data_IF_004664489154
#
_entry.id   IF_004664489154
#
_cell.length_a   1.000
_cell.length_b   1.000
_cell.length_c   1.000
_cell.angle_alpha   90.00
_cell.angle_beta   90.00
_cell.angle_gamma   90.00
#
_symmetry.space_group_name_H-M   'P 1'
#
loop_
_entity.id
_entity.type
_entity.pdbx_description
1 polymer ?
#
# COMPACT_ATOMS: atom_id res chain seq x y z
N UNK A 1 9.14 -1.89 2.74
CA UNK A 1 9.24 -3.12 1.55
C UNK A 1 6.99 -2.62 1.05
N UNK A 2 7.10 -3.00 -0.02
CA UNK A 2 5.66 -3.50 -0.99
C UNK A 2 5.51 -4.76 -0.94
N UNK A 3 4.05 -5.15 -0.46
CA UNK A 3 3.69 -6.47 -1.17
C UNK A 3 2.78 -6.14 -2.37
N UNK A 4 2.87 -6.82 -3.60
CA UNK A 4 1.70 -6.61 -4.70
C UNK A 4 1.03 -7.62 -4.76
N UNK A 5 -0.57 -7.14 -5.18
CA UNK A 5 -1.32 -8.62 -4.99
C UNK A 5 -2.00 -8.20 -6.14
N UNK A 6 -2.69 -9.40 -6.87
CA UNK A 6 -3.23 -9.68 -8.29
C UNK A 6 -4.21 -9.21 -8.61
N UNK A 7 -5.42 -8.75 -7.62
CA UNK A 7 -6.79 -8.15 -7.26
C UNK A 7 -6.59 -6.55 -7.92
N UNK A 8 -6.83 -6.27 -8.65
CA UNK A 8 -6.81 -4.78 -9.47
C UNK A 8 -8.05 -4.82 -10.13
N UNK A 9 -8.50 -3.48 -10.56
CA UNK A 9 -9.61 -3.19 -11.04
C UNK A 9 -9.46 -3.69 -12.57
N UNK A 10 -8.59 -4.38 -13.49
CA UNK A 10 -8.27 -4.96 -14.30
C UNK A 10 -8.16 -6.29 -14.20
N UNK A 11 -7.98 -6.72 -12.89
CA UNK A 11 -8.29 -8.65 -13.11
C UNK A 11 -9.02 -8.83 -13.52
N UNK A 12 -8.96 -10.39 -14.05
CA UNK A 12 -9.92 -11.11 -14.92
C UNK A 12 -10.78 -11.97 -14.05
N UNK A 13 -12.10 -11.84 -14.13
CA UNK A 13 -12.79 -13.04 -13.54
C UNK A 13 -12.98 -14.43 -14.84
N UNK A 14 -13.56 -15.40 -14.15
CA UNK A 14 -13.35 -16.89 -14.85
C UNK A 14 -13.46 -17.97 -14.07
N UNK A 15 -14.16 -18.41 -14.75
CA UNK A 15 -14.73 -19.96 -13.88
C UNK A 15 -14.00 -21.07 -13.89
N UNK A 16 -13.37 -21.98 -13.10
CA UNK A 16 -12.37 -22.29 -12.97
C UNK A 16 -12.86 -24.38 -13.24
N UNK A 17 -12.06 -25.03 -13.85
CA UNK A 17 -13.03 -26.35 -14.19
C UNK A 17 -13.93 -26.85 -13.13
N UNK A 18 -13.68 -26.56 -12.37
CA UNK A 18 -14.49 -26.96 -11.13
C UNK A 18 -16.09 -26.39 -11.00
N UNK A 19 -16.34 -25.01 -11.88
CA UNK A 19 -17.51 -24.18 -11.83
C UNK A 19 -17.24 -22.80 -11.32
N UNK A 20 -16.32 -23.22 -10.09
CA UNK A 20 -15.68 -22.09 -9.06
C UNK A 20 -15.80 -20.36 -9.70
N UNK A 21 -15.80 -19.41 -9.33
CA UNK A 21 -15.65 -18.30 -9.66
C UNK A 21 -13.93 -17.80 -9.34
N UNK A 22 -13.04 -17.11 -9.72
CA UNK A 22 -12.20 -16.97 -9.71
C UNK A 22 -11.71 -15.48 -10.36
N UNK A 23 -10.63 -15.19 -9.54
CA UNK A 23 -10.12 -13.44 -10.00
C UNK A 23 -8.83 -13.76 -10.18
N UNK A 24 -8.18 -12.98 -11.33
CA UNK A 24 -6.71 -12.65 -11.46
C UNK A 24 -6.15 -14.62 -11.65
N UNK A 25 -5.03 -13.96 -12.11
CA UNK A 25 -3.84 -13.28 -11.86
C UNK A 25 -3.90 -12.63 -12.63
N UNK A 26 -4.75 -12.88 -14.07
CA UNK A 26 -4.91 -12.25 -15.54
C UNK A 26 -4.87 -10.80 -15.20
N UNK A 27 -4.97 -10.01 -16.29
CA UNK A 27 -5.49 -8.85 -16.05
C UNK A 27 -5.68 -8.16 -17.29
N UNK A 28 -6.71 -7.72 -17.96
CA UNK A 28 -6.93 -7.03 -19.28
C UNK A 28 -5.93 -5.82 -19.09
N UNK A 29 -4.98 -4.90 -18.10
CA UNK A 29 -4.30 -4.26 -18.51
C UNK A 29 -5.08 -2.61 -18.82
N UNK A 30 -4.72 -1.59 -18.97
CA UNK A 30 -4.98 -0.48 -19.83
C UNK A 30 -5.76 -0.43 -21.05
N UNK A 31 -4.87 -1.44 -22.44
CA UNK A 31 -5.45 -1.38 -23.46
C UNK A 31 -5.68 -2.93 -23.47
N UNK A 32 -6.27 -3.46 -24.09
CA UNK A 32 -7.46 -3.07 -24.41
C UNK A 32 -8.52 -2.41 -23.27
N UNK A 33 -7.75 -3.17 -21.64
CA UNK A 33 -8.58 -2.54 -20.11
C UNK A 33 -9.86 -3.58 -20.01
N UNK A 34 -10.84 -3.41 -19.14
CA UNK A 34 -11.76 -3.71 -18.82
C UNK A 34 -12.92 -3.17 -20.04
N UNK A 35 -13.82 -4.42 -20.12
CA UNK A 35 -15.10 -3.99 -20.95
C UNK A 35 -15.58 -2.83 -20.55
N UNK A 36 -16.03 -2.24 -19.63
CA UNK A 36 -16.28 -0.80 -19.77
C UNK A 36 -15.37 0.43 -20.41
N UNK A 37 -14.48 -0.12 -20.34
CA UNK A 37 -13.39 1.31 -21.34
C UNK A 37 -14.14 1.70 -22.70
N UNK A 38 -14.85 0.35 -23.25
CA UNK A 38 -15.00 0.58 -24.33
C UNK A 38 -13.99 0.28 -25.64
N UNK A 39 -13.00 -0.24 -25.35
CA UNK A 39 -11.91 -0.31 -26.06
C UNK A 39 -11.64 -1.66 -27.18
N UNK A 40 -12.64 -2.45 -27.01
CA UNK A 40 -12.35 -4.07 -27.20
C UNK A 40 -12.41 -4.93 -26.17
N UNK A 41 -12.42 -4.47 -25.06
CA UNK A 41 -11.99 -5.56 -24.00
C UNK A 41 -13.50 -6.21 -23.83
N UNK A 42 -13.39 -7.45 -23.67
CA UNK A 42 -14.37 -8.47 -23.67
C UNK A 42 -14.44 -9.26 -22.49
N UNK A 43 -13.55 -9.89 -21.28
CA UNK A 43 -13.56 -10.57 -20.76
C UNK A 43 -13.38 -9.84 -19.45
N UNK A 44 -14.75 -10.46 -18.48
CA UNK A 44 -14.79 -9.66 -17.51
C UNK A 44 -14.06 -9.24 -16.12
N UNK A 45 -14.11 -8.29 -15.52
CA UNK A 45 -13.06 -7.43 -14.59
C UNK A 45 -13.48 -6.57 -13.71
N UNK A 46 -13.13 -6.95 -12.65
CA UNK A 46 -13.25 -6.39 -11.32
C UNK A 46 -13.50 -5.11 -11.45
N UNK A 47 -13.64 -3.98 -12.48
CA UNK A 47 -14.41 -2.83 -13.11
C UNK A 47 -15.23 -2.84 -13.65
N UNK A 48 -15.38 -4.35 -14.44
CA UNK A 48 -16.91 -4.37 -15.34
C UNK A 48 -17.94 -4.44 -13.91
N UNK A 49 -17.51 -5.52 -12.82
CA UNK A 49 -18.20 -5.59 -11.99
C UNK A 49 -18.41 -4.57 -11.16
N UNK A 50 -17.44 -3.67 -10.69
CA UNK A 50 -18.38 -2.29 -9.97
C UNK A 50 -19.01 -1.30 -10.81
N UNK A 51 -18.92 -1.35 -12.42
CA UNK A 51 -20.07 -0.64 -13.02
C UNK A 51 -21.16 -1.64 -13.05
N UNK A 52 -21.37 -2.07 -13.22
CA UNK A 52 -22.47 -3.70 -13.43
C UNK A 52 -23.52 -3.00 -12.03
N UNK A 53 -22.76 -3.16 -10.84
CA UNK A 53 -23.36 -2.85 -9.30
C UNK A 53 -23.99 -1.24 -9.08
N UNK A 54 -23.17 -0.91 -9.80
CA UNK A 54 -23.58 1.22 -10.16
C UNK A 54 -22.49 1.72 -8.76
N UNK A 55 -21.48 1.06 -8.45
CA UNK A 55 -20.50 1.64 -7.44
C UNK A 55 -19.78 2.90 -7.88
N UNK A 56 -19.50 2.77 -8.99
CA UNK A 56 -18.40 3.61 -10.05
C UNK A 56 -19.33 5.02 -9.60
N UNK A 57 -19.27 6.57 -9.81
CA UNK A 57 -19.94 8.00 -9.49
C UNK A 57 -20.21 8.06 -10.88
N UNK A 58 -21.44 8.45 -11.43
CA UNK A 58 -21.33 8.84 -13.07
C UNK A 58 -20.57 9.89 -13.42
N UNK A 59 -20.16 9.39 -14.85
CA UNK A 59 -19.10 10.75 -15.80
C UNK A 59 -17.91 10.44 -15.69
N UNK A 60 -17.21 9.78 -13.92
CA UNK A 60 -15.89 10.04 -13.90
C UNK A 60 -15.48 9.24 -14.84
N UNK A 61 -14.90 9.53 -15.90
CA UNK A 61 -13.71 9.08 -16.41
C UNK A 61 -12.98 8.37 -15.84
N UNK A 62 -12.26 7.37 -15.95
CA UNK A 62 -10.63 7.31 -15.08
C UNK A 62 -9.88 7.90 -15.27
N UNK A 63 -9.13 8.87 -14.78
CA UNK A 63 -8.33 10.51 -14.85
C UNK A 63 -9.23 11.00 -15.28
N UNK A 64 -10.31 11.16 -15.94
CA UNK A 64 -11.18 12.30 -16.81
C UNK A 64 -11.09 11.90 -17.96
N UNK A 65 -10.26 11.12 -18.78
CA UNK A 65 -10.25 10.69 -19.77
C UNK A 65 -10.98 9.69 -20.44
N UNK A 66 -11.47 8.31 -19.69
CA UNK A 66 -12.17 7.58 -20.00
C UNK A 66 -13.64 7.19 -19.70
N UNK A 67 -14.58 7.83 -20.59
CA UNK A 67 -15.88 7.54 -20.17
C UNK A 67 -15.99 5.98 -19.86
N UNK A 68 -16.74 5.36 -18.35
CA UNK A 68 -17.15 3.87 -18.36
C UNK A 68 -18.68 3.96 -19.45
N UNK A 69 -18.03 2.77 -19.87
CA UNK A 69 -19.95 1.91 -20.92
C UNK A 69 -20.47 0.91 -20.09
N UNK A 70 -21.42 1.52 -19.68
CA UNK A 70 -22.24 0.08 -18.75
C UNK A 70 -22.68 -1.08 -19.23
N UNK A 71 -23.18 -0.73 -20.51
CA UNK A 71 -23.44 -1.75 -21.98
C UNK A 71 -22.55 -3.18 -22.45
N UNK A 72 -21.33 -2.78 -21.99
CA UNK A 72 -20.17 -3.66 -22.33
C UNK A 72 -19.45 -4.06 -21.04
N UNK A 73 -19.79 -3.54 -19.85
CA UNK A 73 -19.68 -3.79 -18.68
C UNK A 73 -20.49 -5.22 -18.38
N UNK A 74 -21.71 -4.59 -18.52
CA UNK A 74 -23.11 -6.08 -18.15
C UNK A 74 -22.55 -6.81 -19.13
N UNK A 75 -22.70 -6.96 -20.55
CA UNK A 75 -22.36 -8.17 -21.59
C UNK A 75 -21.01 -9.22 -21.11
N UNK A 76 -19.91 -8.63 -20.46
CA UNK A 76 -18.85 -9.35 -20.40
C UNK A 76 -19.26 -9.60 -19.04
N UNK A 77 -20.15 -9.03 -17.99
CA UNK A 77 -20.11 -9.97 -16.70
C UNK A 77 -21.44 -11.07 -16.70
N UNK A 78 -22.14 -10.98 -17.80
CA UNK A 78 -23.21 -11.84 -18.26
C UNK A 78 -23.03 -12.91 -18.83
N UNK A 79 -21.66 -13.03 -19.57
CA UNK A 79 -21.34 -14.07 -20.55
C UNK A 79 -20.90 -15.00 -19.10
N UNK A 80 -20.17 -14.42 -18.11
CA UNK A 80 -19.56 -15.27 -16.89
C UNK A 80 -20.71 -15.31 -16.52
N UNK A 81 -21.65 -14.60 -16.15
CA UNK A 81 -22.58 -15.18 -14.83
C UNK A 81 -23.73 -16.43 -15.65
N UNK A 82 -23.88 -16.63 -16.75
CA UNK A 82 -24.74 -17.65 -17.62
C UNK A 82 -23.69 -18.92 -17.98
N UNK A 83 -21.98 -18.77 -17.50
CA UNK A 83 -21.37 -19.95 -17.21
C UNK A 83 -21.50 -20.83 -16.21
N UNK A 84 -21.10 -19.27 -15.34
CA UNK A 84 -21.63 -20.09 -13.78
C UNK A 84 -22.68 -20.51 -13.48
N UNK A 85 -24.09 -20.07 -14.32
CA UNK A 85 -25.12 -20.34 -13.80
C UNK A 85 -25.97 -19.48 -12.90
N UNK A 86 -25.63 -17.99 -12.72
CA UNK A 86 -25.88 -17.22 -11.91
C UNK A 86 -26.67 -16.17 -12.42
N UNK A 87 -27.39 -15.08 -11.40
CA UNK A 87 -27.85 -14.12 -11.97
C UNK A 87 -26.54 -12.88 -12.13
N UNK A 88 -26.94 -12.06 -12.94
CA UNK A 88 -25.85 -11.40 -13.38
C UNK A 88 -25.42 -10.25 -12.32
N UNK A 89 -26.29 -9.48 -11.14
CA UNK A 89 -25.88 -8.93 -10.15
C UNK A 89 -25.25 -9.92 -9.21
N UNK A 90 -25.63 -11.27 -8.94
CA UNK A 90 -24.85 -11.99 -8.04
C UNK A 90 -23.27 -12.46 -8.81
N UNK A 91 -23.13 -12.62 -9.86
CA UNK A 91 -21.64 -12.77 -10.90
C UNK A 91 -21.01 -11.52 -10.28
N UNK A 92 -21.29 -10.54 -10.88
CA UNK A 92 -20.67 -8.80 -10.34
C UNK A 92 -20.19 -9.10 -8.88
N UNK A 93 -21.04 -9.26 -7.89
CA UNK A 93 -20.80 -9.34 -6.32
C UNK A 93 -19.66 -10.25 -6.15
N UNK A 94 -20.00 -11.38 -6.43
CA UNK A 94 -19.12 -12.77 -5.90
C UNK A 94 -17.57 -12.32 -6.83
N UNK A 95 -17.52 -11.28 -8.07
CA UNK A 95 -16.24 -10.95 -8.57
C UNK A 95 -15.73 -10.11 -7.04
N UNK A 96 -15.93 -8.86 -7.30
CA UNK A 96 -16.23 -8.01 -6.65
C UNK A 96 -15.46 -8.67 -5.05
N UNK A 97 -16.67 -9.72 -4.38
CA UNK A 97 -16.00 -10.02 -3.29
C UNK A 97 -14.60 -11.32 -3.28
N UNK A 98 -14.72 -12.13 -4.48
CA UNK A 98 -13.67 -13.08 -4.93
C UNK A 98 -12.30 -11.68 -4.39
N UNK A 99 -11.71 -10.47 -5.31
CA UNK A 99 -10.62 -9.75 -5.41
C UNK A 99 -10.81 -9.02 -3.83
N UNK A 100 -11.29 -8.75 -3.13
CA UNK A 100 -11.24 -8.36 -1.64
C UNK A 100 -10.76 -9.55 -1.03
N UNK A 101 -11.15 -10.24 -0.85
CA UNK A 101 -10.61 -11.46 0.00
C UNK A 101 -9.52 -12.03 -0.38
N UNK A 102 -8.95 -11.91 -1.81
CA UNK A 102 -7.22 -11.67 -2.06
C UNK A 102 -6.92 -10.81 -1.42
N UNK A 103 -7.34 -9.46 -1.62
CA UNK A 103 -6.77 -7.87 -0.59
C UNK A 103 -6.45 -8.22 0.92
N UNK A 104 -7.24 -8.64 1.64
CA UNK A 104 -7.77 -8.94 2.84
C UNK A 104 -6.84 -9.91 3.15
N UNK A 105 -6.09 -10.70 2.28
CA UNK A 105 -5.84 -12.12 2.84
C UNK A 105 -4.06 -11.52 2.32
N UNK A 106 -3.81 -10.72 1.61
CA UNK A 106 -2.53 -10.12 1.75
C UNK A 106 -2.60 -9.29 2.78
N UNK A 107 -3.05 -8.16 2.84
CA UNK A 107 -2.89 -7.29 4.02
C UNK A 107 -2.76 -7.88 5.11
N UNK A 108 -3.50 -9.20 5.93
CA UNK A 108 -3.65 -9.91 6.98
C UNK A 108 -2.43 -10.42 6.89
N UNK A 109 -1.61 -11.08 5.69
CA UNK A 109 0.07 -11.62 5.85
C UNK A 109 0.81 -10.76 6.37
N UNK A 110 1.19 -9.73 5.45
CA UNK A 110 1.73 -8.28 5.75
C UNK A 110 1.72 -7.67 7.29
N UNK A 111 0.33 -7.71 7.48
CA UNK A 111 0.29 -7.20 9.00
C UNK A 111 0.81 -8.23 10.06
N UNK A 112 0.61 -8.84 10.21
CA UNK A 112 0.82 -10.44 10.95
C UNK A 112 2.43 -10.47 11.05
N UNK A 113 3.09 -10.73 9.60
CA UNK A 113 4.98 -10.97 9.84
C UNK A 113 5.38 -9.58 10.95
N UNK A 114 4.47 -8.65 10.60
CA UNK A 114 5.18 -7.33 11.16
C UNK A 114 4.73 -7.67 12.62
N UNK A 115 3.95 -8.40 13.34
CA UNK A 115 3.21 -8.12 14.83
C UNK A 115 2.46 -6.78 14.52
N UNK A 116 1.39 -6.13 14.12
CA UNK A 116 0.99 -5.17 13.61
C UNK A 116 -1.00 -5.46 13.49
N UNK A 117 -1.39 -5.08 14.67
CA UNK A 117 -2.92 -5.31 14.70
C UNK A 117 -3.50 -4.38 13.93
N UNK A 118 -4.18 -4.77 12.58
CA UNK A 118 -4.50 -4.20 11.85
C UNK A 118 -6.04 -2.88 12.07
N UNK A 119 -6.63 -3.98 13.34
CA UNK A 119 -8.09 -3.27 13.55
C UNK A 119 -7.54 -1.95 14.58
N UNK A 120 -5.70 -1.76 15.05
CA UNK A 120 -6.05 -0.64 15.92
C UNK A 120 -5.49 0.95 14.94
N UNK A 121 -5.46 0.44 13.56
CA UNK A 121 -4.91 1.23 12.63
C UNK A 121 -6.26 2.15 12.08
N UNK A 122 -5.82 2.85 10.88
CA UNK A 122 -6.53 3.50 9.87
C UNK A 122 -6.41 2.92 8.42
N UNK A 123 -6.94 2.73 8.02
CA UNK A 123 -7.01 2.15 6.46
C UNK A 123 -6.73 3.67 5.54
N UNK A 124 -5.42 3.11 4.80
CA UNK A 124 -5.38 4.24 3.96
C UNK A 124 -5.70 3.75 2.80
N UNK A 125 -7.11 4.42 1.80
CA UNK A 125 -6.65 3.93 0.51
C UNK A 125 -6.68 4.67 -0.47
N UNK A 126 -6.17 4.43 -1.76
CA UNK A 126 -5.28 4.71 -2.18
C UNK A 126 -5.71 3.88 -4.13
N UNK A 127 -5.11 4.90 -5.05
CA UNK A 127 -5.24 4.52 -6.40
C UNK A 127 -6.38 5.14 -6.96
N UNK A 128 -6.32 4.92 -8.37
CA UNK A 128 -7.87 4.86 -8.86
C UNK A 128 -8.89 3.64 -8.41
N UNK A 129 -8.85 2.54 -7.66
CA UNK A 129 -9.78 1.87 -7.67
C UNK A 129 -9.89 1.50 -5.93
N UNK A 130 -8.36 1.75 -5.10
CA UNK A 130 -8.75 1.72 -3.76
C UNK A 130 -9.88 2.19 -2.84
N UNK A 131 -10.30 3.18 -3.00
CA UNK A 131 -11.26 3.89 -2.43
C UNK A 131 -12.77 2.60 -2.86
N UNK A 132 -12.81 2.36 -3.82
CA UNK A 132 -13.98 1.33 -4.54
C UNK A 132 -14.17 0.10 -3.29
N UNK A 133 -12.89 -0.30 -2.97
CA UNK A 133 -12.91 -1.62 -2.10
C UNK A 133 -12.90 -1.54 -0.49
N UNK A 134 -12.15 -0.53 -0.72
CA UNK A 134 -11.96 0.12 1.20
C UNK A 134 -13.12 -0.45 2.02
N UNK A 135 -14.36 0.03 2.36
CA UNK A 135 -15.21 -0.63 3.18
C UNK A 135 -15.16 -1.55 3.26
N UNK A 136 -15.07 -2.75 2.49
CA UNK A 136 -14.76 -4.02 2.74
C UNK A 136 -13.61 -5.23 2.61
N UNK A 137 -12.81 -4.22 2.21
CA UNK A 137 -11.37 -4.81 2.97
C UNK A 137 -10.83 -4.50 4.30
N UNK A 138 -11.80 -3.00 4.92
CA UNK A 138 -12.07 -2.80 6.34
C UNK A 138 -12.35 -3.53 7.03
N UNK A 139 -13.79 -4.31 6.41
CA UNK A 139 -14.71 -5.37 7.04
C UNK A 139 -13.58 -6.57 7.32
N UNK A 140 -13.34 -7.01 6.17
CA UNK A 140 -12.29 -8.31 6.27
C UNK A 140 -11.26 -8.22 7.33
N UNK A 141 -11.17 -7.11 7.75
CA UNK A 141 -10.16 -6.66 8.70
C UNK A 141 -9.90 -6.95 9.94
N UNK A 142 -11.45 -6.05 10.34
CA UNK A 142 -12.39 -5.62 11.53
C UNK A 142 -11.51 -4.15 11.68
N UNK A 143 -11.42 -3.48 10.99
CA UNK A 143 -10.71 -1.90 11.27
C UNK A 143 -12.35 -1.01 10.53
N UNK A 144 -12.14 0.14 11.58
CA UNK A 144 -13.19 0.55 11.95
C UNK A 144 -13.63 2.27 11.17
N UNK A 145 -12.19 2.53 10.69
CA UNK A 145 -11.88 3.55 10.33
C UNK A 145 -10.63 3.76 8.89
N UNK A 146 -11.41 4.35 8.23
CA UNK A 146 -10.72 4.57 6.11
C UNK A 146 -10.31 6.31 6.23
N UNK A 147 -9.19 6.25 5.56
CA UNK A 147 -9.07 7.46 4.91
C UNK A 147 -8.62 7.49 3.59
N UNK A 148 -9.53 7.91 2.97
CA UNK A 148 -8.77 8.28 0.97
C UNK A 148 -8.55 9.86 1.06
N UNK A 149 -7.40 10.17 0.81
CA UNK A 149 -6.75 11.08 0.57
C UNK A 149 -7.32 11.93 -0.42
N UNK A 150 -7.49 13.14 -0.54
CA UNK A 150 -7.95 14.15 -1.46
C UNK A 150 -7.05 13.56 -3.13
N UNK A 151 -5.50 12.84 -3.18
CA UNK A 151 -5.11 12.96 -4.09
C UNK A 151 -5.41 11.45 -4.12
N UNK A 152 -6.16 10.60 -3.93
CA UNK A 152 -5.90 8.90 -3.61
C UNK A 152 -5.60 8.57 -5.11
N UNK A 153 -6.75 9.16 -6.13
CA UNK A 153 -5.89 8.22 -7.37
C UNK A 153 -4.94 8.80 -8.01
N UNK A 154 -3.74 9.52 -7.49
CA UNK A 154 -2.81 10.05 -8.22
C UNK A 154 -1.51 9.91 -7.11
N UNK A 155 -2.00 9.52 -5.58
CA UNK A 155 -1.02 9.64 -4.09
C UNK A 155 0.31 9.34 -4.69
N UNK A 156 0.78 8.08 -5.52
CA UNK A 156 2.22 7.36 -5.69
C UNK A 156 2.76 8.52 -6.45
N UNK A 157 1.74 9.15 -7.58
CA UNK A 157 2.74 10.35 -8.13
C UNK A 157 2.86 11.66 -7.33
N UNK A 158 2.36 12.05 -6.44
CA UNK A 158 2.50 13.09 -5.37
C UNK A 158 3.79 12.58 -4.10
N UNK A 159 3.81 11.31 -4.37
CA UNK A 159 4.46 10.97 -3.45
C UNK A 159 6.18 11.47 -3.76
N UNK A 160 6.10 10.98 -5.34
CA UNK A 160 7.66 11.51 -5.93
C UNK A 160 8.02 12.73 -6.53
N UNK A 161 6.86 13.60 -6.15
CA UNK A 161 7.25 15.09 -6.39
C UNK A 161 7.52 15.24 -5.00
N UNK A 162 7.12 15.02 -4.11
CA UNK A 162 7.18 15.74 -3.22
C UNK A 162 8.39 15.01 -1.88
N UNK A 163 9.09 13.73 -2.35
CA UNK A 163 10.13 13.02 -2.25
C UNK A 163 11.74 13.99 -1.92
N UNK A 164 12.16 14.11 -0.70
CA UNK A 164 13.48 14.83 -1.11
C UNK A 164 14.00 13.54 -1.63
N UNK A 165 15.98 14.39 -1.89
CA UNK A 165 16.23 13.36 -2.36
C UNK A 165 17.32 12.49 -1.35
N UNK A 166 17.47 11.29 -1.92
CA UNK A 166 18.20 10.01 -0.99
C UNK A 166 19.18 10.00 -1.76
N UNK A 167 20.73 9.07 -1.43
CA UNK A 167 21.15 9.02 -1.96
C UNK A 167 22.09 7.67 -0.81
N UNK A 168 22.36 6.31 -1.25
CA UNK A 168 21.98 5.58 -0.14
C UNK A 168 23.73 4.74 -0.37
N UNK A 169 24.41 4.63 0.04
CA UNK A 169 25.89 4.07 0.24
C UNK A 169 25.92 2.63 1.34
N UNK A 170 26.23 1.69 0.90
CA UNK A 170 26.42 0.26 1.40
C UNK A 170 27.77 -0.22 1.46
N UNK A 171 28.43 -0.34 2.86
CA UNK A 171 29.62 -1.11 2.35
C UNK A 171 29.54 -2.74 3.25
N UNK A 172 29.62 -3.58 2.77
CA UNK A 172 30.34 -4.98 3.51
C UNK A 172 31.19 -5.09 4.35
N UNK A 173 30.99 -5.34 5.52
CA UNK A 173 32.25 -5.20 6.72
C UNK A 173 31.77 -6.47 7.86
N UNK A 174 32.76 -7.37 8.24
CA UNK A 174 32.43 -8.61 9.32
C UNK A 174 33.60 -8.15 10.56
N UNK A 175 32.86 -7.36 11.41
CA UNK A 175 33.65 -6.35 12.40
C UNK A 175 32.32 -6.92 13.74
N UNK A 176 32.58 -6.92 14.70
CA UNK A 176 32.23 -6.85 16.21
C UNK A 176 31.23 -5.82 16.13
N UNK A 177 30.31 -5.68 16.55
CA UNK A 177 29.60 -4.47 17.06
C UNK A 177 30.44 -3.66 18.07
N UNK A 178 31.75 -4.18 18.98
CA UNK A 178 32.36 -3.36 19.78
C UNK A 178 33.22 -3.01 19.43
N UNK A 179 33.51 -2.61 17.96
CA UNK A 179 35.00 -2.79 16.92
C UNK A 179 34.55 -1.14 16.83
N UNK A 180 34.40 -0.08 17.37
CA UNK A 180 33.77 1.20 17.34
C UNK A 180 34.60 2.06 16.61
N UNK A 181 36.14 1.57 16.56
CA UNK A 181 37.18 2.28 15.33
C UNK A 181 37.07 1.60 14.17
N UNK A 182 36.72 0.21 13.77
CA UNK A 182 36.56 -0.22 12.25
C UNK A 182 35.47 0.42 12.14
N UNK A 183 34.22 0.21 12.96
CA UNK A 183 33.01 0.71 12.38
C UNK A 183 33.01 1.74 11.74
N UNK A 184 33.33 2.69 12.54
CA UNK A 184 33.47 4.29 12.23
C UNK A 184 34.30 4.68 10.99
N UNK A 185 35.33 4.16 10.79
CA UNK A 185 36.51 3.80 9.79
C UNK A 185 35.45 3.55 8.30
N UNK A 186 34.46 2.43 8.55
CA UNK A 186 33.80 2.21 7.40
C UNK A 186 32.75 2.89 7.17
N UNK A 187 32.43 4.13 7.70
CA UNK A 187 31.30 5.16 7.74
C UNK A 187 31.92 6.00 7.17
N UNK A 188 32.80 6.57 7.39
CA UNK A 188 34.01 8.01 7.42
C UNK A 188 33.59 8.18 5.32
N UNK A 189 34.21 7.19 4.69
CA UNK A 189 34.49 7.40 3.17
C UNK A 189 33.14 7.13 3.13
N UNK A 190 32.22 6.86 3.05
CA UNK A 190 30.63 6.70 3.02
C UNK A 190 29.98 7.93 3.01
N UNK A 191 30.40 8.66 4.34
CA UNK A 191 29.52 9.98 4.78
C UNK A 191 30.50 10.37 3.90
N UNK A 192 31.73 10.56 3.58
CA UNK A 192 32.58 11.94 2.52
C UNK A 192 31.74 11.93 1.24
N UNK A 193 31.95 10.66 0.65
CA UNK A 193 31.06 10.35 -0.41
C UNK A 193 29.81 11.24 -0.55
N UNK A 194 28.71 10.71 0.36
CA UNK A 194 27.45 11.18 0.44
C UNK A 194 27.56 12.94 0.83
N UNK A 195 27.68 13.00 1.10
CA UNK A 195 27.95 14.71 1.95
C UNK A 195 28.35 15.53 0.40
N UNK A 196 30.06 14.80 -0.47
CA UNK A 196 30.04 15.88 -1.35
C UNK A 196 29.06 15.56 -2.53
N UNK A 197 28.41 13.96 -2.47
CA UNK A 197 27.19 14.30 -3.88
C UNK A 197 26.28 14.80 -3.33
N UNK A 198 25.54 15.14 -1.93
CA UNK A 198 24.34 15.70 -1.78
C UNK A 198 25.13 16.75 -0.65
N UNK A 199 25.29 17.93 -0.56
CA UNK A 199 25.87 18.75 0.20
C UNK A 199 25.07 19.57 0.92
N UNK A 200 23.50 19.48 0.46
CA UNK A 200 22.32 19.68 1.39
C UNK A 200 21.71 18.98 2.37
N UNK A 201 22.45 17.66 1.83
CA UNK A 201 21.61 16.35 2.71
C UNK A 201 22.41 16.00 4.02
N UNK A 202 20.99 15.86 5.01
CA UNK A 202 21.56 14.91 6.35
C UNK A 202 22.11 13.68 6.38
N UNK A 203 23.01 13.66 6.91
CA UNK A 203 23.54 12.45 6.62
C UNK A 203 23.08 11.35 7.95
N UNK A 204 22.16 10.30 7.51
CA UNK A 204 21.98 9.14 8.24
C UNK A 204 22.93 8.20 8.18
N UNK A 205 23.48 7.02 9.75
CA UNK A 205 23.87 5.90 9.65
C UNK A 205 23.22 4.63 9.74
N UNK A 206 23.57 3.35 9.42
CA UNK A 206 22.98 2.49 10.15
C UNK A 206 23.92 1.44 9.66
N UNK A 207 23.25 0.06 10.32
CA UNK A 207 24.14 -0.94 10.70
C UNK A 207 23.63 -2.23 10.86
N UNK A 208 23.90 -3.06 9.84
CA UNK A 208 23.38 -4.52 9.57
C UNK A 208 23.49 -5.65 10.54
N UNK A 209 23.50 -5.48 11.49
CA UNK A 209 23.19 -6.36 12.73
C UNK A 209 22.85 -7.69 12.92
N UNK A 210 23.86 -8.42 13.57
CA UNK A 210 22.85 -10.20 13.34
C UNK A 210 23.71 -10.25 15.31
N UNK A 211 23.49 -11.40 15.42
CA UNK A 211 23.82 -12.56 16.62
C UNK A 211 24.74 -12.99 16.04
N UNK A 212 26.14 -13.26 16.62
CA UNK A 212 27.31 -14.40 16.26
C UNK A 212 26.56 -15.70 15.95
N UNK A 213 26.68 -16.25 14.92
CA UNK A 213 25.98 -17.35 14.13
C UNK A 213 24.52 -16.97 13.29
N UNK A 214 23.92 -16.21 13.26
CA UNK A 214 22.46 -16.38 12.71
C UNK A 214 22.68 -15.93 11.48
N UNK A 215 22.13 -16.20 10.37
CA UNK A 215 22.28 -16.13 9.30
C UNK A 215 21.87 -15.14 8.87
N UNK A 216 20.48 -14.31 9.47
CA UNK A 216 19.56 -12.87 9.06
C UNK A 216 20.24 -11.70 9.96
N UNK A 217 20.44 -10.34 9.39
CA UNK A 217 20.47 -9.53 9.58
C UNK A 217 19.49 -8.73 9.93
N UNK A 218 19.39 -7.25 10.79
CA UNK A 218 18.24 -6.24 11.25
C UNK A 218 19.62 -5.20 11.07
N UNK A 219 18.54 -4.25 10.05
CA UNK A 219 18.86 -2.80 10.18
C UNK A 219 18.99 -2.32 11.07
N UNK A 220 19.38 -1.62 11.62
CA UNK A 220 19.01 -0.84 12.80
C UNK A 220 20.10 0.77 12.49
N UNK A 221 19.61 1.76 13.47
CA UNK A 221 19.85 3.48 13.01
C UNK A 221 20.84 2.98 14.48
N UNK A 222 22.14 3.89 13.80
CA UNK A 222 23.34 4.63 14.22
C UNK A 222 24.08 5.80 13.75
N UNK A 223 24.14 5.98 15.51
CA UNK A 223 25.05 7.52 15.34
C UNK A 223 26.60 6.86 15.57
N UNK A 224 27.35 7.05 14.32
CA UNK A 224 28.95 6.28 14.63
C UNK A 224 29.66 6.95 15.46
N UNK A 225 29.23 8.58 16.16
CA UNK A 225 30.21 8.87 17.34
C UNK A 225 29.62 8.42 18.43
N UNK A 226 28.22 7.78 18.67
CA UNK A 226 28.32 6.96 19.48
C UNK A 226 28.88 5.48 20.15
N UNK A 227 28.61 5.66 21.82
CA UNK A 227 29.24 4.05 22.23
C UNK A 227 28.72 3.21 21.42
N UNK A 228 29.70 2.00 21.33
CA UNK A 228 28.73 0.78 20.37
C UNK A 228 27.64 0.19 21.52
N UNK A 229 27.53 0.49 22.22
CA UNK A 229 26.64 0.42 23.63
C UNK A 229 25.57 0.55 23.20
N UNK A 230 25.59 1.95 22.45
CA UNK A 230 24.07 2.17 21.27
C UNK A 230 23.62 1.75 20.47
N UNK A 231 24.54 0.97 19.66
CA UNK A 231 24.08 0.07 18.76
C UNK A 231 23.62 -1.25 19.19
N UNK A 232 24.66 -1.98 20.17
CA UNK A 232 23.53 -2.71 20.47
C UNK A 232 22.33 -3.01 21.17
N UNK A 233 22.46 -1.84 21.79
CA UNK A 233 21.09 -1.47 22.23
C UNK A 233 19.76 -1.20 21.38
N UNK A 234 19.79 -0.42 20.41
CA UNK A 234 19.03 0.00 19.03
C UNK A 234 19.17 -1.76 18.25
N UNK A 235 20.08 -2.63 18.60
CA UNK A 235 19.71 -3.69 18.12
C UNK A 235 19.26 -4.92 18.90
N UNK A 236 18.91 -4.56 20.16
CA UNK A 236 18.33 -5.86 21.09
C UNK A 236 16.66 -5.13 20.76
N UNK A 237 16.55 -3.58 21.08
CA UNK A 237 14.98 -3.44 21.00
C UNK A 237 14.33 -3.77 19.36
N UNK A 238 15.02 -3.68 18.17
CA UNK A 238 14.44 -4.02 17.07
C UNK A 238 13.97 -5.67 16.74
N UNK A 239 15.55 -6.28 17.71
CA UNK A 239 14.96 -7.94 17.62
C UNK A 239 13.87 -7.90 18.44
N UNK A 240 13.68 -7.57 19.90
CA UNK A 240 12.67 -7.42 20.39
C UNK A 240 11.45 -7.57 19.78
N UNK A 241 11.05 -7.00 19.04
CA UNK A 241 9.48 -6.48 18.27
C UNK A 241 9.77 -7.29 17.28
N UNK A 242 10.36 -7.87 16.64
CA UNK A 242 10.35 -8.82 15.44
C UNK A 242 10.84 -10.38 16.05
N UNK A 243 11.09 -10.56 16.65
CA UNK A 243 11.34 -12.03 17.52
C UNK A 243 10.51 -12.62 18.84
N UNK A 244 10.00 -11.11 19.45
CA UNK A 244 9.43 -11.59 20.74
C UNK A 244 10.44 -11.41 21.93
N UNK A 245 11.65 -11.50 21.78
CA UNK A 245 13.00 -11.33 22.34
C UNK A 245 13.74 -10.85 21.96
N UNK A 246 15.25 -10.33 23.17
CA UNK A 246 15.90 -9.90 22.86
C UNK A 246 17.06 -10.73 23.61
N UNK A 247 18.42 -11.77 22.80
CA UNK A 247 19.34 -12.06 23.36
C UNK A 247 20.29 -11.75 23.86
N UNK A 248 20.46 -11.05 24.96
CA UNK A 248 21.22 -10.27 25.87
C UNK A 248 22.41 -11.17 25.98
N UNK A 249 23.46 -10.81 25.68
CA UNK A 249 24.67 -11.26 26.08
C UNK A 249 25.53 -12.65 25.02
N UNK A 250 24.76 -12.13 24.18
CA UNK A 250 24.88 -13.16 22.86
C UNK A 250 25.80 -11.77 22.08
N UNK A 251 27.32 -11.82 21.62
CA UNK A 251 27.81 -10.69 20.82
C UNK A 251 27.35 -10.73 19.81
N UNK A 252 27.18 -9.61 19.29
CA UNK A 252 27.18 -8.81 17.54
C UNK A 252 27.74 -8.67 16.86
N UNK A 253 27.51 -8.76 15.67
CA UNK A 253 28.19 -8.65 14.13
C UNK A 253 28.00 -7.34 13.37
N UNK A 254 28.32 -6.65 12.89
CA UNK A 254 27.71 -5.97 11.73
C UNK A 254 28.45 -7.00 10.39
N UNK A 255 27.27 -6.72 9.93
CA UNK A 255 27.56 -6.85 8.27
C UNK A 255 27.88 -6.15 7.13
N UNK A 256 27.53 -5.07 7.55
CA UNK A 256 27.09 -4.07 6.25
C UNK A 256 27.07 -2.80 7.55
N UNK A 257 27.94 -1.77 7.22
CA UNK A 257 27.26 -0.19 7.25
C UNK A 257 26.73 0.34 6.08
N UNK A 258 26.01 1.23 6.36
CA UNK A 258 24.90 2.20 5.43
C UNK A 258 25.20 3.66 5.88
N UNK A 259 25.23 4.40 4.70
CA UNK A 259 25.06 5.83 4.80
C UNK A 259 24.00 6.00 3.68
N UNK A 260 23.07 7.52 4.07
CA UNK A 260 22.74 8.09 3.29
C UNK A 260 22.40 9.41 3.28
N UNK A 261 22.47 9.74 2.32
CA UNK A 261 22.68 11.69 2.13
C UNK A 261 20.68 11.88 1.71
N UNK A 262 20.19 12.86 3.06
CA UNK A 262 18.83 12.91 2.62
C UNK A 262 18.27 14.37 2.34
N UNK A 263 18.07 15.06 1.60
CA UNK A 263 17.16 16.31 1.49
C UNK A 263 15.62 16.44 2.02
N UNK A 264 15.24 17.43 2.52
CA UNK A 264 14.21 17.33 2.60
C UNK A 264 13.66 17.95 1.04
N UNK A 265 11.65 16.81 1.30
CA UNK A 265 11.24 17.35 0.26
C UNK A 265 10.86 18.81 -0.55
N UNK A 266 10.49 19.43 -1.71
CA UNK A 266 9.60 20.77 -1.21
C UNK A 266 8.49 20.65 -0.16
N UNK A 267 8.39 21.93 0.23
CA UNK A 267 7.56 21.98 1.14
C UNK A 267 6.00 21.69 0.57
N UNK A 268 5.42 20.58 1.28
CA UNK A 268 3.78 20.33 0.95
C UNK A 268 2.84 20.43 2.42
N UNK A 269 2.28 21.87 1.73
CA UNK A 269 0.69 22.26 2.53
C UNK A 269 -0.10 21.06 2.07
N UNK A 270 0.09 19.86 3.10
CA UNK A 270 -1.21 19.53 3.40
C UNK A 270 -1.81 19.83 4.48
N UNK A 271 -2.45 20.88 3.97
CA UNK A 271 -3.94 21.59 4.79
C UNK A 271 -4.47 20.31 5.36
N UNK A 272 -4.47 20.35 6.65
CA UNK A 272 -5.21 19.46 7.34
C UNK A 272 -6.78 19.55 6.68
N UNK A 273 -7.73 18.08 6.95
CA UNK A 273 -9.04 18.44 6.10
C UNK A 273 -10.05 19.27 6.27
N UNK A 274 -9.84 19.89 7.40
CA UNK A 274 -10.68 20.94 7.83
C UNK A 274 -12.29 20.40 8.56
N UNK A 275 -13.27 21.42 8.06
CA UNK A 275 -14.22 20.72 8.40
C UNK A 275 -15.11 19.96 7.77
N UNK A 276 -15.80 19.04 8.16
CA UNK A 276 -16.72 17.94 6.85
C UNK A 276 -17.41 18.64 6.53
N UNK A 277 -17.38 18.74 5.11
CA UNK A 277 -18.70 19.89 4.24
C UNK A 277 -20.05 19.13 3.81
N UNK A 278 -19.60 17.85 3.84
CA UNK A 278 -20.55 16.98 3.39
C UNK A 278 -20.60 15.34 4.11
N UNK A 279 -21.55 14.82 4.74
CA UNK A 279 -21.67 13.72 5.62
C UNK A 279 -22.60 12.68 4.16
N UNK A 280 -22.47 11.51 4.25
CA UNK A 280 -22.98 10.54 3.51
C UNK A 280 -23.12 8.91 4.42
N UNK A 281 -24.35 8.54 4.35
CA UNK A 281 -24.61 7.44 4.66
C UNK A 281 -24.81 6.34 3.62
N UNK A 282 -23.85 4.83 3.88
CA UNK A 282 -24.13 3.96 2.85
C UNK A 282 -25.26 3.61 2.37
N UNK A 283 -25.53 3.07 1.15
CA UNK A 283 -25.08 2.93 0.19
C UNK A 283 -24.95 4.00 -0.50
N UNK A 284 -23.68 4.78 -1.26
CA UNK A 284 -23.25 5.94 -1.53
C UNK A 284 -22.13 5.79 -2.39
N UNK A 285 -22.40 6.77 -3.72
CA UNK A 285 -20.85 6.80 -4.56
C UNK A 285 -20.50 7.97 -3.90
N UNK A 286 -18.93 8.31 -4.01
CA UNK A 286 -18.52 10.17 -3.89
C UNK A 286 -17.53 9.87 -5.21
N UNK A 287 -17.61 11.00 -5.53
CA UNK A 287 -16.66 11.52 -7.15
C UNK A 287 -15.44 12.07 -6.04
N UNK A 288 -14.36 11.27 -6.42
CA UNK A 288 -13.05 12.05 -6.07
C UNK A 288 -12.32 11.97 -7.72
N UNK A 289 -10.66 13.19 -7.81
CA UNK A 289 -10.15 13.32 -8.30
C UNK A 289 -9.35 11.77 -8.84
N UNK A 290 -10.00 11.63 -9.87
CA UNK A 290 -8.70 10.23 -10.77
C UNK A 290 -9.41 8.95 -10.01
N UNK A 291 -10.61 9.19 -8.75
CA UNK A 291 -10.86 7.90 -8.66
C UNK A 291 -12.53 7.64 -7.87
N UNK A 292 -13.19 6.91 -7.76
CA UNK A 292 -14.50 6.81 -6.56
C UNK A 292 -14.34 6.02 -4.96
N UNK A 293 -14.66 6.34 -4.38
CA UNK A 293 -15.04 6.48 -3.30
C UNK A 293 -16.68 5.55 -3.07
N UNK A 294 -16.33 4.40 -2.84
CA UNK A 294 -18.03 3.83 -2.04
C UNK A 294 -17.86 3.47 -0.47
N UNK A 295 -18.82 4.43 -0.73
CA UNK A 295 -19.56 4.04 1.13
C UNK A 295 -20.41 2.58 0.99
N UNK A 296 -20.01 1.67 2.20
CA UNK A 296 -20.66 0.58 1.49
C UNK A 296 -21.84 0.55 3.13
N UNK A 297 -22.93 -0.03 2.83
CA UNK A 297 -24.03 -0.34 3.86
C UNK A 297 -23.24 -0.60 5.42
N UNK A 298 -23.62 0.16 6.28
CA UNK A 298 -23.48 -0.16 7.57
C UNK A 298 -21.77 0.85 7.60
N UNK A 299 -21.17 2.08 6.86
CA UNK A 299 -20.53 2.93 6.72
C UNK A 299 -20.56 4.31 6.92
N UNK A 300 -20.25 5.23 7.44
CA UNK A 300 -20.44 6.84 6.93
C UNK A 300 -19.63 7.68 6.74
N UNK A 301 -19.69 8.14 5.72
CA UNK A 301 -18.48 8.96 5.33
C UNK A 301 -18.26 10.47 5.43
N UNK A 302 -17.21 11.29 5.70
CA UNK A 302 -17.45 12.60 6.31
C UNK A 302 -16.80 13.21 5.03
N UNK A 303 -16.75 13.70 3.95
CA UNK A 303 -16.10 14.71 2.87
C UNK A 303 -15.69 16.09 3.22
N UNK A 304 -14.23 16.11 3.60
CA UNK A 304 -13.65 17.85 3.75
C UNK A 304 -13.53 18.09 2.69
N UNK A 305 -12.85 19.75 3.14
CA UNK A 305 -12.89 20.48 2.21
C UNK A 305 -11.95 20.60 1.39
N UNK A 306 -10.89 19.85 2.00
CA UNK A 306 -9.52 19.51 1.31
C UNK A 306 -9.57 18.60 -0.33
N UNK A 307 -10.82 17.80 -0.29
CA UNK A 307 -11.34 16.58 -0.92
C UNK A 307 -11.07 15.70 -0.36
N UNK A 308 -10.51 15.50 1.11
CA UNK A 308 -9.83 13.95 1.74
C UNK A 308 -11.78 13.52 2.26
N UNK A 309 -12.18 12.16 2.17
CA UNK A 309 -13.06 11.91 2.60
C UNK A 309 -12.73 10.43 3.95
N UNK A 310 -13.31 10.82 4.95
CA UNK A 310 -12.82 9.88 6.14
C UNK A 310 -13.92 9.19 6.18
N UNK A 311 -14.44 7.84 6.50
CA UNK A 311 -14.78 6.77 7.02
C UNK A 311 -15.19 6.21 8.14
N UNK A 312 -16.20 6.21 8.59
CA UNK A 312 -16.47 5.53 9.92
C UNK A 312 -17.66 4.36 9.59
N UNK A 313 -16.90 3.28 10.69
CA UNK A 313 -18.01 2.23 10.51
C UNK A 313 -19.39 2.91 11.56
N UNK A 314 -20.61 2.55 11.54
CA UNK A 314 -21.90 2.63 11.77
C UNK A 314 -21.98 1.61 13.20
#
# INVERSE_FOLDING_TARGET
DIETVSAGGGSIAWADAGGALRVGPRSAGALPGPAAYGRGGTAPTVTDANVVLGRVAGDLGVGGTVTLQKTPAHDAVSSLAAELGLPVDDCARGIVEVAVQEMVSALHVVSVERGVDPRAGVLIAFGGAGPLHACAVADGLGMDRITCPAAAGVLAALGMVVAGERRDYVQSVLLPATDSGGLAAAVEPLAGRAAAELPEGRIEARADCRYVGQSHALTVPWDPRKPAAALEDAFHEAHARVAGRAMRGVPLEVVSVRVAAITDGPPLDLHGPGDAVAVHEGPASIAMPGSTCWVAPGWRAAEHADGTVRMERL
#
